data_IF_879789420560
#
_entry.id   IF_879789420560
#
_cell.length_a   1.000
_cell.length_b   1.000
_cell.length_c   1.000
_cell.angle_alpha   90.00
_cell.angle_beta   90.00
_cell.angle_gamma   90.00
#
_symmetry.space_group_name_H-M   'P 1'
#
loop_
_entity.id
_entity.type
_entity.pdbx_description
1 polymer ?
#
# COMPACT_ATOMS: atom_id res chain seq x y z
N UNK A 1 19.90 9.26 -3.54
CA UNK A 1 18.85 8.06 -3.47
C UNK A 1 19.85 7.19 -2.04
N UNK A 2 21.04 6.67 -1.77
CA UNK A 2 21.76 6.10 -0.77
C UNK A 2 21.05 6.76 0.61
N UNK A 3 21.34 7.94 0.63
CA UNK A 3 21.36 8.83 1.81
C UNK A 3 19.67 8.57 2.33
N UNK A 4 18.36 8.58 1.40
CA UNK A 4 17.44 8.07 2.07
C UNK A 4 17.29 6.75 2.29
N UNK A 5 17.76 5.99 1.61
CA UNK A 5 17.38 4.80 1.77
C UNK A 5 17.83 4.06 3.41
N UNK A 6 19.28 4.89 4.11
CA UNK A 6 19.80 5.02 5.05
C UNK A 6 18.88 5.03 6.29
N UNK A 7 18.47 6.09 5.85
CA UNK A 7 17.31 7.06 6.47
C UNK A 7 16.10 6.69 6.88
N UNK A 8 15.70 5.57 6.01
CA UNK A 8 14.18 4.94 6.38
C UNK A 8 14.90 3.55 7.04
N UNK A 9 16.15 2.67 6.89
CA UNK A 9 16.55 1.91 7.48
C UNK A 9 16.89 2.08 9.19
N UNK A 10 17.17 3.22 9.28
CA UNK A 10 17.40 3.42 10.53
C UNK A 10 15.87 3.73 11.66
N UNK A 11 15.26 4.54 10.42
CA UNK A 11 13.70 4.91 11.08
C UNK A 11 13.08 3.49 11.18
N UNK A 12 12.54 2.25 10.25
CA UNK A 12 12.28 1.18 10.58
C UNK A 12 12.94 0.54 11.25
N UNK A 13 13.94 0.70 11.63
CA UNK A 13 15.18 -0.10 13.12
C UNK A 13 14.48 0.69 14.40
N UNK A 14 14.81 2.09 14.40
CA UNK A 14 14.04 2.54 15.83
C UNK A 14 12.42 2.01 16.11
N UNK A 15 11.92 2.07 15.19
CA UNK A 15 10.16 1.67 15.45
C UNK A 15 10.56 0.26 15.75
N UNK A 16 10.62 -1.26 14.96
CA UNK A 16 11.02 -2.40 15.44
C UNK A 16 11.45 -2.04 17.35
N UNK A 17 12.13 -1.92 17.37
CA UNK A 17 12.66 -1.34 18.50
C UNK A 17 11.74 -0.91 19.80
N UNK A 18 11.15 -0.02 19.40
CA UNK A 18 10.10 1.03 20.29
C UNK A 18 8.91 -0.15 20.37
N UNK A 19 8.21 -1.03 19.44
CA UNK A 19 7.46 -1.89 19.52
C UNK A 19 7.62 -3.08 20.17
N UNK A 20 8.75 -3.52 20.12
CA UNK A 20 9.25 -4.82 20.57
C UNK A 20 9.09 -5.70 19.61
N UNK A 21 9.50 -5.53 18.35
CA UNK A 21 9.44 -6.73 16.88
C UNK A 21 10.83 -6.57 16.57
N UNK A 22 10.67 -7.95 15.61
CA UNK A 22 12.28 -8.08 15.08
C UNK A 22 12.62 -7.11 14.38
N UNK A 23 13.53 -6.69 14.33
CA UNK A 23 14.09 -5.69 13.23
C UNK A 23 14.81 -6.19 12.39
N UNK A 24 14.72 -7.66 12.21
CA UNK A 24 15.36 -7.93 11.08
C UNK A 24 14.29 -8.26 9.50
N UNK A 25 13.29 -8.45 10.42
CA UNK A 25 11.07 -8.81 10.06
C UNK A 25 11.38 -7.20 8.85
N UNK A 26 11.38 -5.70 9.79
CA UNK A 26 11.03 -4.99 9.22
C UNK A 26 12.09 -4.82 7.68
N UNK A 27 13.78 -4.98 7.77
CA UNK A 27 14.39 -5.20 7.37
C UNK A 27 14.05 -5.90 5.99
N UNK A 28 13.23 -6.79 6.31
CA UNK A 28 12.90 -8.00 4.88
C UNK A 28 11.64 -7.76 4.24
N UNK A 29 10.88 -6.68 5.08
CA UNK A 29 9.51 -6.23 4.30
C UNK A 29 10.23 -5.23 3.72
N UNK A 30 10.99 -4.45 4.04
CA UNK A 30 11.46 -3.58 3.10
C UNK A 30 12.44 -3.58 1.96
N UNK A 31 13.20 -4.81 2.02
CA UNK A 31 13.78 -5.33 0.84
C UNK A 31 12.96 -5.82 -0.02
N UNK A 32 11.54 -6.58 -0.05
CA UNK A 32 10.34 -7.02 -1.05
C UNK A 32 9.74 -6.25 -1.19
N UNK A 33 9.28 -4.86 -0.42
CA UNK A 33 8.09 -3.78 -0.75
C UNK A 33 8.69 -3.00 -1.60
N UNK A 34 7.69 -2.79 -2.67
CA UNK A 34 8.01 -1.55 -3.91
C UNK A 34 8.35 -0.26 -3.47
N UNK A 35 9.21 1.01 -3.70
CA UNK A 35 9.49 1.64 -3.13
C UNK A 35 8.19 3.03 -3.51
N UNK A 36 8.08 3.20 -4.57
CA UNK A 36 6.69 4.20 -5.18
C UNK A 36 6.01 2.77 -6.21
N UNK A 37 4.98 3.49 -6.79
CA UNK A 37 4.25 2.80 -7.67
C UNK A 37 4.99 2.77 -9.09
N UNK A 38 5.78 3.93 -9.51
CA UNK A 38 6.97 3.23 -10.70
C UNK A 38 8.37 2.63 -10.01
N UNK A 39 8.44 2.71 -9.19
CA UNK A 39 9.77 2.26 -8.34
C UNK A 39 10.19 0.40 -8.01
N UNK A 40 10.29 -0.32 -8.26
CA UNK A 40 10.45 -1.23 -7.67
C UNK A 40 11.19 -1.74 -6.42
N UNK A 41 11.03 -2.48 -6.06
CA UNK A 41 11.57 -2.98 -4.57
C UNK A 41 12.55 -2.84 -4.55
N UNK A 42 13.62 -2.79 -3.23
CA UNK A 42 15.13 -2.57 -3.23
C UNK A 42 16.09 -4.43 -3.85
N UNK A 43 14.95 -5.59 -3.47
CA UNK A 43 15.27 -6.68 -4.30
C UNK A 43 15.60 -6.98 -5.82
N UNK A 44 14.22 -6.33 -5.86
CA UNK A 44 14.11 -6.40 -8.04
C UNK A 44 15.31 -5.57 -8.40
N UNK A 45 15.32 -4.16 -7.98
CA UNK A 45 16.26 -3.28 -8.31
C UNK A 45 17.82 -4.11 -8.38
N UNK A 46 18.34 -5.11 -7.19
CA UNK A 46 19.50 -5.76 -7.29
C UNK A 46 19.39 -7.67 -8.26
N UNK A 47 18.32 -7.67 -8.10
CA UNK A 47 18.26 -9.31 -9.09
C UNK A 47 17.44 -8.97 -10.32
N UNK A 48 16.78 -7.79 -10.57
CA UNK A 48 15.98 -7.31 -12.02
C UNK A 48 14.52 -8.67 -11.65
N UNK A 49 14.18 -9.31 -10.64
CA UNK A 49 13.42 -10.10 -11.01
C UNK A 49 12.57 -9.80 -9.60
N UNK A 50 11.30 -10.69 -9.22
CA UNK A 50 10.38 -10.49 -8.21
C UNK A 50 10.94 -11.36 -7.27
N UNK A 51 10.42 -11.12 -5.77
CA UNK A 51 11.03 -11.81 -4.73
C UNK A 51 10.40 -13.22 -4.91
N UNK A 52 10.47 -14.32 -4.52
CA UNK A 52 9.97 -15.57 -4.42
C UNK A 52 9.35 -15.26 -2.57
N UNK A 53 7.76 -14.88 -2.92
CA UNK A 53 7.19 -14.52 -1.24
C UNK A 53 5.54 -15.55 -1.35
N UNK A 54 5.08 -15.28 -0.25
CA UNK A 54 3.66 -16.35 -0.04
C UNK A 54 2.84 -15.02 -0.84
N UNK A 55 2.98 -14.14 -1.15
CA UNK A 55 1.88 -13.11 -1.75
C UNK A 55 2.29 -12.97 -3.24
N UNK A 56 0.73 -12.80 -3.71
CA UNK A 56 0.86 -13.39 -5.20
C UNK A 56 1.38 -11.82 -5.58
N UNK A 57 2.40 -12.40 -6.91
CA UNK A 57 3.05 -11.45 -7.56
C UNK A 57 2.07 -10.42 -8.82
N UNK A 58 1.65 -10.97 -9.33
CA UNK A 58 0.77 -11.15 -10.82
C UNK A 58 -0.55 -10.30 -10.29
N UNK A 59 -0.87 -9.03 -11.21
CA UNK A 59 -2.17 -8.65 -11.26
C UNK A 59 -3.46 -9.88 -11.66
N UNK A 60 -3.24 -10.65 -12.01
CA UNK A 60 -4.03 -11.89 -12.55
C UNK A 60 -4.09 -12.23 -11.32
N UNK A 61 -3.23 -13.25 -10.39
CA UNK A 61 -3.59 -13.81 -9.03
C UNK A 61 -4.49 -12.70 -7.91
N UNK A 62 -4.40 -11.58 -8.42
CA UNK A 62 -5.35 -10.79 -7.59
C UNK A 62 -6.81 -10.44 -7.88
N UNK A 63 -7.16 -10.95 -9.28
CA UNK A 63 -8.24 -11.14 -9.65
C UNK A 63 -9.49 -12.39 -8.79
N UNK A 64 -10.33 -11.41 -8.69
CA UNK A 64 -11.22 -12.34 -8.27
C UNK A 64 -11.62 -13.48 -8.99
N UNK A 65 -12.00 -14.26 -9.04
CA UNK A 65 -12.39 -15.80 -9.50
C UNK A 65 -13.93 -16.12 -9.19
N UNK A 66 -14.29 -15.48 -8.52
CA UNK A 66 -15.57 -15.93 -8.00
C UNK A 66 -17.04 -15.70 -8.96
N UNK A 67 -18.07 -16.86 -9.44
CA UNK A 67 -19.18 -16.43 -10.18
C UNK A 67 -19.90 -15.15 -9.89
N UNK A 68 -20.08 -14.51 -10.88
CA UNK A 68 -20.97 -13.12 -10.70
C UNK A 68 -19.80 -11.72 -10.09
N UNK A 69 -18.14 -12.35 -10.59
CA UNK A 69 -17.88 -10.72 -10.08
C UNK A 69 -18.01 -9.51 -10.19
N UNK A 70 -18.38 -9.39 -11.65
CA UNK A 70 -19.54 -8.02 -12.16
C UNK A 70 -20.28 -7.16 -11.29
N UNK A 71 -20.99 -7.89 -11.14
CA UNK A 71 -22.49 -7.62 -9.57
C UNK A 71 -21.81 -6.98 -8.48
N UNK A 72 -20.72 -7.78 -8.49
CA UNK A 72 -20.23 -7.56 -7.26
C UNK A 72 -18.99 -6.69 -7.04
N UNK A 73 -18.61 -6.20 -8.65
CA UNK A 73 -17.86 -4.79 -8.72
C UNK A 73 -19.16 -3.60 -8.53
N UNK A 74 -19.66 -3.69 -9.47
CA UNK A 74 -21.06 -2.58 -9.22
C UNK A 74 -21.55 -1.93 -8.44
N UNK A 75 -21.85 -3.53 -7.64
CA UNK A 75 -22.68 -3.21 -5.55
C UNK A 75 -21.58 -2.24 -5.46
N UNK A 76 -19.79 -2.33 -5.16
CA UNK A 76 -18.92 -1.71 -4.99
C UNK A 76 -18.84 -0.29 -5.29
N UNK A 77 -18.96 -0.40 -6.65
CA UNK A 77 -18.64 1.05 -7.17
C UNK A 77 -19.68 2.24 -6.84
N UNK A 78 -21.21 1.46 -6.69
CA UNK A 78 -22.52 2.14 -6.16
C UNK A 78 -21.89 2.67 -4.85
N UNK A 79 -21.13 1.95 -3.61
CA UNK A 79 -21.56 2.45 -2.65
C UNK A 79 -19.94 3.05 -2.41
N UNK A 80 -19.31 2.83 -3.24
CA UNK A 80 -17.82 4.04 -3.09
C UNK A 80 -18.69 5.55 -3.52
N UNK A 81 -19.25 5.58 -4.95
CA UNK A 81 -19.96 7.21 -5.17
C UNK A 81 -20.54 7.35 -4.27
N UNK A 82 -21.62 6.99 -3.66
CA UNK A 82 -22.37 6.85 -2.11
C UNK A 82 -21.32 7.79 -1.00
N UNK A 83 -20.45 6.99 -1.10
CA UNK A 83 -19.41 7.42 0.24
C UNK A 83 -19.12 8.28 0.18
N UNK A 84 -18.46 8.70 -1.90
CA UNK A 84 -18.00 9.96 -2.19
C UNK A 84 -18.40 11.09 -1.93
N UNK A 85 -19.87 10.94 -2.31
CA UNK A 85 -21.14 11.88 -2.26
C UNK A 85 -21.09 12.75 -0.78
N UNK A 86 -21.13 11.79 0.24
CA UNK A 86 -20.95 12.24 1.73
C UNK A 86 -20.07 12.89 2.17
N UNK A 87 -18.71 12.18 1.61
CA UNK A 87 -17.41 12.88 1.94
C UNK A 87 -17.17 14.39 1.23
N UNK A 88 -17.82 14.14 0.15
CA UNK A 88 -17.75 16.12 -0.42
C UNK A 88 -18.86 16.92 0.43
N UNK A 89 -20.21 16.53 0.53
CA UNK A 89 -20.87 16.61 1.10
C UNK A 89 -20.28 17.64 2.81
N UNK A 90 -19.73 17.22 3.44
CA UNK A 90 -19.10 16.77 5.00
C UNK A 90 -17.88 17.91 4.75
N UNK A 91 -17.06 17.68 3.84
CA UNK A 91 -15.72 18.83 3.30
C UNK A 91 -16.24 19.79 2.84
N UNK A 92 -17.50 20.17 2.06
CA UNK A 92 -18.15 21.49 1.36
C UNK A 92 -18.82 21.96 2.55
N UNK A 93 -19.87 21.93 3.67
CA UNK A 93 -19.99 21.87 4.64
C UNK A 93 -18.93 22.79 5.69
N UNK A 94 -17.85 22.14 6.50
CA UNK A 94 -16.92 22.96 6.98
C UNK A 94 -16.16 24.17 6.46
N UNK A 95 -16.60 24.57 5.07
CA UNK A 95 -15.88 25.77 3.95
C UNK A 95 -16.92 26.93 4.34
N UNK A 96 -18.66 26.49 5.10
CA UNK A 96 -19.32 27.81 4.65
C UNK A 96 -19.38 28.51 5.98
N UNK A 97 -19.06 27.57 7.23
CA UNK A 97 -19.31 28.14 8.72
C UNK A 97 -18.34 28.67 9.11
N UNK A 98 -17.41 29.36 8.42
CA UNK A 98 -15.69 30.13 8.90
C UNK A 98 -15.67 31.17 8.21
N UNK A 99 -16.59 32.37 7.88
CA UNK A 99 -17.03 33.53 7.33
C UNK A 99 -17.05 34.34 8.45
#
# INVERSE_FOLDING_TARGET
VAKRAVGTVKALWKKAKEENTCPYTALSMYRITPLDDKMPSPYELLYGRKPNSLLPISKGALLSHHPHVDDHLEKNRAKQAKQQEFYDMRKGGKKREGR
#
